data_IF_896627662354
#
_entry.id   IF_896627662354
#
_cell.length_a   1.000
_cell.length_b   1.000
_cell.length_c   1.000
_cell.angle_alpha   90.00
_cell.angle_beta   90.00
_cell.angle_gamma   90.00
#
_symmetry.space_group_name_H-M   'P 1'
#
loop_
_entity.id
_entity.type
_entity.pdbx_description
1 polymer ?
#
# COMPACT_ATOMS: atom_id res chain seq x y z
N UNK A 1 -8.15 56.63 -57.85
CA UNK A 1 -7.49 56.57 -59.56
C UNK A 1 -7.88 54.80 -59.97
N UNK A 2 -8.16 54.67 -60.93
CA UNK A 2 -9.25 54.97 -62.10
C UNK A 2 -9.00 54.04 -63.00
N UNK A 3 -11.01 53.51 -62.98
CA UNK A 3 -11.61 53.25 -63.96
C UNK A 3 -11.38 51.97 -64.85
N UNK A 4 -12.21 51.10 -65.89
CA UNK A 4 -13.53 51.01 -66.16
C UNK A 4 -13.24 49.74 -67.64
N UNK A 5 -14.20 48.73 -67.69
CA UNK A 5 -15.02 48.74 -68.54
C UNK A 5 -13.99 47.40 -69.19
N UNK A 6 -14.29 46.65 -70.31
CA UNK A 6 -15.68 46.25 -71.57
C UNK A 6 -14.96 44.65 -71.92
N UNK A 7 -15.67 43.74 -72.32
CA UNK A 7 -17.27 43.92 -72.97
C UNK A 7 -18.10 43.21 -72.93
N UNK A 8 -18.98 42.43 -73.50
CA UNK A 8 -20.48 41.57 -73.53
C UNK A 8 -19.99 40.65 -74.72
N UNK A 9 -20.49 39.05 -74.52
CA UNK A 9 -20.97 38.01 -75.61
C UNK A 9 -19.94 37.51 -76.42
N UNK A 10 -20.29 36.21 -77.00
CA UNK A 10 -21.13 35.90 -77.49
C UNK A 10 -20.89 33.95 -77.61
N UNK A 11 -22.24 33.41 -77.73
CA UNK A 11 -22.42 32.00 -78.44
C UNK A 11 -21.87 30.58 -77.27
N UNK A 12 -23.08 30.03 -77.86
CA UNK A 12 -22.85 28.23 -77.03
C UNK A 12 -22.42 27.42 -77.83
N UNK A 13 -21.99 26.42 -77.32
CA UNK A 13 -21.80 24.65 -77.47
C UNK A 13 -22.16 23.90 -76.69
N UNK A 14 -23.44 23.07 -76.40
CA UNK A 14 -23.56 22.49 -75.88
C UNK A 14 -22.67 21.01 -75.90
N UNK A 15 -22.73 20.75 -74.15
CA UNK A 15 -21.94 19.41 -74.19
C UNK A 15 -21.99 18.99 -72.66
N UNK A 16 -22.86 17.62 -72.91
CA UNK A 16 -23.98 17.13 -72.61
C UNK A 16 -23.05 16.04 -71.43
N UNK A 17 -22.95 17.03 -70.44
CA UNK A 17 -21.93 16.57 -68.94
C UNK A 17 -23.20 15.86 -68.09
N UNK A 18 -23.19 14.67 -68.13
CA UNK A 18 -23.78 13.64 -67.54
C UNK A 18 -23.77 13.27 -65.77
N UNK A 19 -24.86 14.87 -65.23
CA UNK A 19 -24.49 14.42 -63.90
C UNK A 19 -24.75 13.25 -63.25
N UNK A 20 -23.99 12.46 -63.14
CA UNK A 20 -23.45 11.57 -61.90
C UNK A 20 -24.12 12.18 -60.32
N UNK A 21 -25.73 11.34 -60.21
CA UNK A 21 -26.33 11.56 -59.33
C UNK A 21 -25.43 10.82 -57.84
N UNK A 22 -24.40 11.98 -57.11
CA UNK A 22 -23.96 11.20 -56.09
C UNK A 22 -24.94 10.40 -54.96
N UNK A 23 -25.26 9.22 -55.19
CA UNK A 23 -26.31 8.75 -54.29
C UNK A 23 -25.30 8.90 -52.31
N UNK A 24 -26.21 9.79 -52.04
CA UNK A 24 -25.09 9.76 -50.44
C UNK A 24 -25.88 10.43 -49.53
N UNK A 25 -26.95 10.04 -49.43
CA UNK A 25 -28.18 10.36 -48.41
C UNK A 25 -28.82 9.58 -47.75
N UNK A 26 -28.17 8.60 -46.73
CA UNK A 26 -29.28 7.73 -46.05
C UNK A 26 -28.79 6.87 -44.85
N UNK A 27 -27.73 7.50 -44.01
CA UNK A 27 -26.68 6.66 -42.86
C UNK A 27 -27.35 7.90 -41.89
N UNK A 28 -28.07 8.43 -41.59
CA UNK A 28 -28.24 9.46 -40.44
C UNK A 28 -29.64 8.86 -39.27
N UNK A 29 -30.40 8.16 -39.88
CA UNK A 29 -31.08 7.53 -39.20
C UNK A 29 -30.82 6.13 -38.63
N UNK A 30 -30.56 5.02 -39.39
CA UNK A 30 -29.63 3.79 -39.32
C UNK A 30 -28.60 4.58 -38.10
N UNK A 31 -27.56 5.15 -38.05
CA UNK A 31 -26.64 5.51 -36.87
C UNK A 31 -27.34 5.94 -35.62
N UNK A 32 -28.34 6.83 -35.64
CA UNK A 32 -29.20 7.18 -34.53
C UNK A 32 -29.50 5.89 -34.06
N UNK A 33 -30.40 4.86 -34.32
CA UNK A 33 -30.96 3.62 -34.17
C UNK A 33 -29.78 2.84 -33.93
N UNK A 34 -28.78 2.68 -34.58
CA UNK A 34 -27.51 1.89 -33.86
C UNK A 34 -27.36 1.91 -33.03
N UNK A 35 -26.85 3.61 -32.26
CA UNK A 35 -26.26 4.16 -30.95
C UNK A 35 -27.66 3.94 -30.37
N UNK A 36 -28.95 3.96 -29.82
CA UNK A 36 -29.78 4.06 -29.18
C UNK A 36 -29.91 2.14 -28.97
N UNK A 37 -29.74 1.39 -29.84
CA UNK A 37 -29.57 -0.34 -29.52
C UNK A 37 -28.17 -0.10 -28.50
N UNK A 38 -27.60 0.54 -29.59
CA UNK A 38 -25.90 0.17 -28.65
C UNK A 38 -26.01 0.40 -27.24
N UNK A 39 -26.75 1.70 -26.89
CA UNK A 39 -26.50 2.38 -25.45
C UNK A 39 -27.53 1.27 -24.60
N UNK A 40 -28.57 1.19 -25.01
CA UNK A 40 -29.59 0.35 -24.45
C UNK A 40 -28.99 -0.86 -24.02
N UNK A 41 -27.73 -1.55 -24.66
CA UNK A 41 -27.15 -2.79 -24.64
C UNK A 41 -26.24 -2.38 -23.76
N UNK A 42 -25.42 -1.34 -23.51
CA UNK A 42 -24.72 -0.61 -22.42
C UNK A 42 -25.56 -1.07 -21.32
N UNK A 43 -26.69 -0.60 -21.05
CA UNK A 43 -27.71 -0.25 -19.90
C UNK A 43 -27.72 -1.45 -19.02
N UNK A 44 -27.75 -2.76 -20.38
CA UNK A 44 -28.43 -3.96 -19.73
C UNK A 44 -27.39 -4.80 -19.57
N UNK A 45 -26.05 -4.49 -20.15
CA UNK A 45 -24.85 -4.74 -19.20
C UNK A 45 -23.89 -4.14 -17.93
N UNK A 46 -24.74 -2.75 -18.00
CA UNK A 46 -24.07 -2.30 -16.89
C UNK A 46 -25.53 -2.74 -15.54
N UNK A 47 -26.59 -3.26 -15.61
CA UNK A 47 -27.77 -3.64 -14.99
C UNK A 47 -26.68 -5.05 -14.50
N UNK A 48 -26.76 -5.60 -15.10
CA UNK A 48 -26.48 -7.55 -15.07
C UNK A 48 -25.23 -6.80 -14.40
N UNK A 49 -24.17 -6.35 -14.17
CA UNK A 49 -23.03 -6.46 -13.58
C UNK A 49 -23.13 -6.00 -12.27
N UNK A 50 -23.99 -4.36 -11.97
CA UNK A 50 -24.41 -4.25 -10.90
C UNK A 50 -25.25 -5.37 -9.72
N UNK A 51 -26.13 -6.18 -10.85
CA UNK A 51 -26.78 -7.26 -10.02
C UNK A 51 -25.95 -8.51 -9.65
N UNK A 52 -24.76 -8.72 -10.21
CA UNK A 52 -23.73 -9.35 -10.10
C UNK A 52 -22.78 -8.91 -9.17
N UNK A 53 -22.55 -7.81 -8.54
CA UNK A 53 -21.86 -7.37 -7.34
C UNK A 53 -22.52 -7.75 -6.27
N UNK A 54 -23.91 -7.33 -6.66
CA UNK A 54 -24.79 -7.21 -5.24
C UNK A 54 -25.59 -8.76 -4.87
N UNK A 55 -25.16 -9.53 -6.42
CA UNK A 55 -24.88 -11.24 -5.48
C UNK A 55 -23.93 -11.48 -4.90
N UNK A 56 -22.94 -11.06 -4.96
CA UNK A 56 -21.26 -11.39 -4.54
C UNK A 56 -21.27 -11.16 -3.32
N UNK A 57 -21.87 -9.58 -3.00
CA UNK A 57 -22.08 -8.99 -1.61
C UNK A 57 -22.60 -9.81 -0.87
N UNK A 58 -23.87 -10.47 -0.82
CA UNK A 58 -24.63 -11.23 -0.46
C UNK A 58 -23.73 -12.69 -0.03
N UNK A 59 -23.35 -13.28 -1.12
CA UNK A 59 -22.59 -14.69 -1.12
C UNK A 59 -21.23 -14.32 -0.04
N UNK A 60 -20.53 -13.45 -0.14
CA UNK A 60 -19.21 -13.03 0.72
C UNK A 60 -19.95 -12.76 1.99
N UNK A 61 -20.56 -12.22 2.54
CA UNK A 61 -21.43 -12.28 3.54
C UNK A 61 -22.02 -13.32 4.58
N UNK A 62 -22.42 -14.02 3.31
CA UNK A 62 -22.97 -15.73 4.11
C UNK A 62 -21.80 -16.54 4.46
N UNK A 63 -20.48 -16.06 3.44
CA UNK A 63 -19.62 -17.13 3.58
C UNK A 63 -18.87 -16.16 4.88
N UNK A 64 -18.81 -15.26 5.27
CA UNK A 64 -17.90 -14.69 6.49
C UNK A 64 -19.03 -14.87 7.83
N UNK A 65 -20.03 -14.70 7.33
CA UNK A 65 -20.35 -15.17 8.37
C UNK A 65 -20.24 -16.69 9.13
N UNK A 66 -20.57 -17.27 8.20
CA UNK A 66 -20.30 -19.05 8.46
C UNK A 66 -18.69 -19.36 9.11
N UNK A 67 -17.81 -18.63 8.27
CA UNK A 67 -16.44 -18.93 8.30
C UNK A 67 -15.91 -18.02 9.51
N UNK A 68 -16.97 -17.17 10.41
CA UNK A 68 -16.40 -16.04 10.98
C UNK A 68 -15.24 -16.59 12.16
N UNK A 69 -15.24 -17.51 12.54
CA UNK A 69 -14.20 -18.14 13.68
C UNK A 69 -12.78 -18.30 12.63
N UNK A 70 -12.72 -18.74 11.74
CA UNK A 70 -11.65 -19.05 11.13
C UNK A 70 -10.97 -17.59 10.74
N UNK A 71 -11.63 -16.95 10.47
CA UNK A 71 -11.27 -15.48 9.45
C UNK A 71 -10.64 -14.59 10.86
N UNK A 72 -11.33 -14.83 12.14
CA UNK A 72 -10.65 -14.58 13.24
C UNK A 72 -9.42 -15.03 14.01
N UNK A 73 -9.64 -17.03 13.89
CA UNK A 73 -8.52 -17.37 14.73
C UNK A 73 -7.09 -17.65 13.37
N UNK A 74 -7.62 -18.01 12.35
CA UNK A 74 -6.43 -18.61 11.58
C UNK A 74 -6.04 -16.87 10.60
N UNK A 75 -4.72 -16.51 10.65
CA UNK A 75 -4.09 -15.62 9.98
C UNK A 75 -4.16 -15.92 8.16
N UNK A 76 -4.06 -17.51 8.00
CA UNK A 76 -4.10 -17.73 6.77
C UNK A 76 -5.13 -17.26 5.81
N UNK A 77 -6.53 -18.18 6.29
CA UNK A 77 -7.12 -18.36 6.27
C UNK A 77 -8.29 -16.54 6.09
N UNK A 78 -7.65 -15.72 7.09
CA UNK A 78 -7.91 -14.49 7.13
C UNK A 78 -7.31 -13.65 5.66
N UNK A 79 -6.19 -13.74 5.25
CA UNK A 79 -5.42 -13.23 4.91
C UNK A 79 -6.04 -13.85 3.33
N UNK A 80 -6.46 -14.92 3.14
CA UNK A 80 -7.03 -15.43 1.79
C UNK A 80 -8.59 -14.53 1.80
N UNK A 81 -9.08 -14.53 2.72
CA UNK A 81 -10.39 -13.73 2.67
C UNK A 81 -10.13 -12.51 2.77
N UNK A 82 -9.15 -11.58 2.81
CA UNK A 82 -8.67 -10.08 2.47
C UNK A 82 -8.55 -10.19 1.29
N UNK A 83 -8.09 -11.27 0.50
CA UNK A 83 -7.56 -11.04 -1.03
C UNK A 83 -8.89 -11.14 -1.46
N UNK A 84 -9.80 -12.27 -1.46
CA UNK A 84 -10.96 -11.96 -2.25
C UNK A 84 -11.99 -11.14 -2.32
N UNK A 85 -11.60 -10.14 -0.65
CA UNK A 85 -12.38 -8.59 -1.10
C UNK A 85 -12.00 -7.96 -1.93
N UNK A 86 -10.56 -7.66 -1.91
CA UNK A 86 -9.85 -6.85 -2.72
C UNK A 86 -10.10 -6.37 -4.02
N UNK A 87 -10.75 -7.73 -5.08
CA UNK A 87 -10.98 -7.40 -6.62
C UNK A 87 -12.43 -6.66 -6.34
N UNK A 88 -13.09 -6.70 -5.53
CA UNK A 88 -14.61 -6.81 -5.31
C UNK A 88 -14.42 -4.93 -5.08
N UNK A 89 -13.37 -4.47 -4.97
CA UNK A 89 -13.49 -3.01 -4.27
C UNK A 89 -14.28 -2.94 -2.29
N UNK A 90 -14.82 -4.44 -2.21
CA UNK A 90 -15.23 -3.96 -0.53
C UNK A 90 -13.84 -4.42 -0.12
N UNK A 91 -13.74 -3.07 0.95
CA UNK A 91 -12.76 -3.37 2.12
C UNK A 91 -13.49 -3.97 3.53
N UNK A 92 -13.21 -5.13 4.23
CA UNK A 92 -13.86 -5.53 5.29
C UNK A 92 -13.38 -4.83 6.66
N UNK A 93 -12.00 -4.21 6.56
CA UNK A 93 -11.25 -3.12 7.10
C UNK A 93 -11.31 -1.67 7.61
N UNK A 94 -11.90 -1.17 6.86
CA UNK A 94 -12.66 -0.17 6.94
C UNK A 94 -13.85 0.17 7.68
N UNK A 95 -13.43 0.64 8.99
CA UNK A 95 -13.84 0.98 10.08
C UNK A 95 -14.92 2.15 10.29
N UNK A 96 -15.37 1.94 8.47
CA UNK A 96 -16.91 3.55 9.52
C UNK A 96 -17.65 2.38 10.68
N UNK A 97 -18.60 3.41 11.11
CA UNK A 97 -19.34 3.03 11.75
C UNK A 97 -20.52 2.76 11.16
N UNK A 98 -20.86 2.41 9.89
CA UNK A 98 -21.87 2.01 9.30
C UNK A 98 -21.02 0.85 8.28
N UNK A 99 -20.24 0.81 8.65
CA UNK A 99 -19.35 -0.79 7.70
C UNK A 99 -20.03 -1.80 8.30
N UNK A 100 -20.58 -2.75 7.57
CA UNK A 100 -21.70 -3.85 7.94
C UNK A 100 -20.97 -4.92 8.27
N UNK A 101 -19.34 -4.58 7.49
CA UNK A 101 -18.03 -5.89 8.08
C UNK A 101 -17.65 -5.91 9.33
N UNK A 102 -17.69 -4.57 9.83
CA UNK A 102 -16.62 -4.26 11.20
C UNK A 102 -17.84 -5.01 11.83
N UNK A 103 -19.36 -4.35 11.83
CA UNK A 103 -20.31 -4.58 13.18
C UNK A 103 -20.11 -6.77 12.73
N UNK A 104 -20.35 -6.69 11.72
CA UNK A 104 -20.72 -8.75 11.43
C UNK A 104 -19.34 -9.57 12.17
N UNK A 105 -18.08 -8.87 11.57
CA UNK A 105 -17.03 -9.66 11.67
C UNK A 105 -16.18 -9.77 12.87
N UNK A 106 -16.33 -8.45 13.17
CA UNK A 106 -15.04 -7.72 14.28
C UNK A 106 -13.99 -7.61 14.03
N UNK A 107 -13.41 -8.00 12.48
CA UNK A 107 -12.28 -7.59 11.95
C UNK A 107 -11.67 -6.15 11.85
N UNK A 108 -12.66 -5.29 11.92
CA UNK A 108 -12.59 -4.10 12.23
C UNK A 108 -11.73 -3.63 13.42
N UNK A 109 -12.54 -4.13 14.93
CA UNK A 109 -11.88 -3.96 16.00
C UNK A 109 -10.98 -5.07 16.64
N UNK A 110 -10.24 -6.12 15.99
CA UNK A 110 -9.64 -6.74 15.88
C UNK A 110 -8.26 -5.97 15.49
N UNK A 111 -8.30 -5.74 14.10
CA UNK A 111 -6.78 -4.47 13.57
C UNK A 111 -7.03 -3.22 14.33
N UNK A 112 -7.71 -2.73 15.02
CA UNK A 112 -7.95 -1.58 16.21
C UNK A 112 -7.24 -1.69 17.62
N UNK A 113 -7.33 -3.06 17.88
CA UNK A 113 -6.99 -3.77 19.03
C UNK A 113 -5.14 -4.28 18.90
N UNK A 114 -5.11 -4.80 18.04
CA UNK A 114 -4.10 -4.99 17.37
C UNK A 114 -3.13 -3.26 16.70
N UNK A 115 -3.45 -2.67 16.21
CA UNK A 115 -2.65 -1.23 16.18
C UNK A 115 -2.56 -0.84 17.10
N UNK A 116 -3.20 -0.71 18.53
CA UNK A 116 -3.05 -0.15 19.98
C UNK A 116 -1.67 -1.00 20.53
N UNK A 117 -1.80 -2.26 20.31
CA UNK A 117 -0.64 -3.45 20.80
C UNK A 117 0.31 -2.90 20.14
N UNK A 118 0.49 -2.71 19.40
CA UNK A 118 1.85 -2.34 18.37
C UNK A 118 2.31 -0.75 18.87
N UNK A 119 1.53 -0.18 18.89
CA UNK A 119 2.07 1.29 19.67
C UNK A 119 2.44 1.31 20.78
N UNK A 120 1.72 0.22 21.74
CA UNK A 120 2.41 -0.10 22.71
C UNK A 120 3.69 -0.65 23.05
N UNK A 121 4.08 -1.44 22.28
CA UNK A 121 4.89 -2.06 21.32
C UNK A 121 6.60 -1.19 21.40
N UNK A 122 6.27 -0.35 20.46
CA UNK A 122 6.98 0.87 19.59
C UNK A 122 7.14 1.65 20.77
N UNK A 123 6.57 2.09 21.20
CA UNK A 123 6.15 3.18 22.62
C UNK A 123 7.40 2.73 23.70
N UNK A 124 6.73 1.22 24.18
CA UNK A 124 7.64 0.71 24.97
C UNK A 124 9.14 0.22 24.86
N UNK A 125 10.00 0.27 23.72
CA UNK A 125 10.84 0.06 22.94
C UNK A 125 11.69 1.44 22.72
N UNK A 126 10.94 2.11 22.98
CA UNK A 126 11.69 3.80 21.93
C UNK A 126 13.04 3.72 22.49
N UNK A 127 12.77 3.62 23.78
CA UNK A 127 14.48 4.08 24.32
C UNK A 127 15.58 3.13 24.43
N UNK A 128 15.32 2.43 23.37
CA UNK A 128 16.41 1.29 23.16
C UNK A 128 16.70 1.31 21.78
N UNK A 129 16.09 1.96 20.78
CA UNK A 129 16.01 1.25 19.55
C UNK A 129 15.62 2.49 18.98
N UNK A 130 15.82 4.05 19.20
CA UNK A 130 15.25 5.35 19.14
C UNK A 130 13.22 5.53 18.06
N UNK A 131 12.78 4.26 18.56
CA UNK A 131 11.54 4.00 17.77
C UNK A 131 11.62 3.50 16.18
N UNK A 132 12.72 2.64 16.26
CA UNK A 132 12.40 1.53 14.79
C UNK A 132 12.94 0.06 15.91
N UNK A 133 11.94 -0.36 14.82
CA UNK A 133 11.82 -1.77 15.43
C UNK A 133 11.14 -2.94 14.66
N UNK A 134 12.05 -3.92 14.38
CA UNK A 134 11.54 -5.05 13.06
C UNK A 134 10.05 -5.38 13.37
N UNK A 135 9.18 -5.85 12.21
CA UNK A 135 7.90 -6.04 12.13
C UNK A 135 8.20 -8.00 13.26
N UNK A 136 9.69 -8.45 13.41
CA UNK A 136 9.70 -10.05 13.60
C UNK A 136 9.85 -9.59 15.13
N UNK A 137 10.70 -8.65 16.01
CA UNK A 137 10.38 -8.04 16.79
C UNK A 137 8.96 -8.16 17.99
N UNK A 138 8.52 -7.43 17.10
CA UNK A 138 7.18 -6.88 17.19
C UNK A 138 5.79 -7.99 17.29
N UNK A 139 6.39 -8.75 16.41
CA UNK A 139 5.20 -10.36 16.48
C UNK A 139 5.60 -11.12 17.59
N UNK A 140 7.21 -10.95 17.72
CA UNK A 140 7.47 -12.22 19.03
C UNK A 140 7.46 -11.77 20.31
N UNK A 141 6.86 -10.02 20.68
CA UNK A 141 7.07 -9.59 21.77
C UNK A 141 5.35 -9.16 22.17
N UNK A 142 4.06 -9.40 20.90
CA UNK A 142 2.75 -9.76 20.82
C UNK A 142 2.78 -10.87 21.83
N UNK A 143 3.23 -11.85 20.51
CA UNK A 143 3.41 -13.48 21.40
C UNK A 143 3.93 -13.42 22.82
N UNK A 144 4.80 -13.13 23.31
CA UNK A 144 5.29 -13.22 24.50
C UNK A 144 4.37 -12.08 25.15
N UNK A 145 3.76 -11.28 25.23
CA UNK A 145 3.03 -10.29 26.46
C UNK A 145 1.59 -11.50 26.31
N UNK A 146 1.06 -12.24 25.08
CA UNK A 146 -0.03 -13.07 25.28
C UNK A 146 0.77 -14.24 26.41
N UNK A 147 1.13 -14.71 26.44
CA UNK A 147 2.07 -15.92 27.37
C UNK A 147 2.02 -15.21 29.06
N UNK A 148 2.76 -14.21 28.98
CA UNK A 148 3.25 -13.80 30.86
C UNK A 148 1.59 -13.24 31.36
N UNK A 149 1.18 -12.35 30.56
CA UNK A 149 -0.44 -11.87 31.41
C UNK A 149 -1.23 -13.30 31.84
N UNK A 150 -1.59 -13.96 31.96
CA UNK A 150 -2.43 -15.64 31.83
C UNK A 150 -3.67 -15.08 31.14
N UNK A 151 -4.18 -14.07 30.38
CA UNK A 151 -4.92 -13.73 29.41
C UNK A 151 -4.92 -14.81 28.24
N UNK A 152 -5.48 -15.86 28.38
CA UNK A 152 -6.67 -16.35 27.65
C UNK A 152 -7.66 -15.74 27.28
N UNK A 153 -7.79 -14.55 26.93
CA UNK A 153 -9.04 -13.92 27.00
C UNK A 153 -9.66 -14.29 25.55
N UNK A 154 -10.43 -15.32 25.40
CA UNK A 154 -11.26 -15.77 24.47
C UNK A 154 -11.36 -15.91 23.66
N UNK A 155 -10.64 -15.13 22.45
CA UNK A 155 -9.78 -15.24 21.59
C UNK A 155 -8.63 -15.68 21.18
N UNK A 156 -7.64 -16.87 20.52
CA UNK A 156 -6.13 -16.70 19.93
C UNK A 156 -6.12 -16.85 18.77
N UNK A 157 -6.40 -15.42 18.36
CA UNK A 157 -6.38 -14.88 17.50
C UNK A 157 -4.48 -14.68 16.90
N UNK A 158 -3.98 -15.44 16.35
CA UNK A 158 -2.67 -15.73 15.69
C UNK A 158 -2.42 -14.29 15.00
N UNK A 159 -1.36 -13.73 14.79
CA UNK A 159 -0.90 -12.35 14.52
C UNK A 159 0.12 -12.82 13.27
N UNK A 160 -0.17 -12.52 12.06
CA UNK A 160 1.05 -12.80 11.10
C UNK A 160 1.79 -11.33 10.73
N UNK A 161 2.53 -11.39 10.22
CA UNK A 161 3.34 -10.22 9.50
C UNK A 161 2.25 -9.08 8.79
N UNK A 162 1.53 -9.93 8.12
CA UNK A 162 0.51 -9.34 6.55
C UNK A 162 -0.51 -8.14 7.85
N UNK A 163 -1.28 -8.69 9.01
CA UNK A 163 -2.18 -8.20 9.77
C UNK A 163 -1.10 -7.10 10.82
N UNK A 164 0.53 -7.59 11.14
CA UNK A 164 1.13 -6.38 11.42
C UNK A 164 1.34 -4.80 10.35
N UNK A 165 1.48 -5.01 8.99
CA UNK A 165 1.06 -3.92 8.46
C UNK A 165 0.34 -3.58 7.92
N UNK A 166 -1.05 -4.26 8.14
CA UNK A 166 -2.32 -3.55 7.90
C UNK A 166 -2.74 -3.09 9.64
N UNK A 167 -2.50 -3.44 10.50
CA UNK A 167 -2.61 -2.25 11.50
C UNK A 167 -1.92 -1.32 11.49
N UNK A 168 -0.65 -1.23 11.43
CA UNK A 168 0.52 -0.07 10.55
C UNK A 168 0.13 0.89 9.50
N UNK A 169 -0.65 0.21 8.73
CA UNK A 169 -1.40 1.27 7.53
C UNK A 169 -2.70 1.82 8.55
N UNK A 170 -3.11 1.61 9.13
CA UNK A 170 -4.11 1.99 9.91
C UNK A 170 -3.84 2.93 10.69
N UNK A 171 -2.76 2.73 11.77
CA UNK A 171 -1.70 3.80 12.86
C UNK A 171 -1.21 4.84 11.71
N UNK A 172 -0.54 4.42 10.21
CA UNK A 172 -0.63 5.64 9.58
C UNK A 172 -0.95 6.87 9.08
N UNK A 173 -2.71 6.62 9.10
CA UNK A 173 -3.68 7.33 9.04
C UNK A 173 -3.74 8.32 9.98
N UNK A 174 -3.29 8.22 11.32
CA UNK A 174 -3.94 8.79 12.49
C UNK A 174 -2.53 9.85 12.72
N UNK A 175 -1.42 9.50 12.04
CA UNK A 175 -0.19 10.90 11.96
C UNK A 175 0.76 9.79 13.07
N UNK A 176 1.41 10.93 13.26
CA UNK A 176 2.85 10.23 14.50
C UNK A 176 3.83 9.54 13.86
N UNK A 177 3.98 9.43 12.35
CA UNK A 177 5.51 9.13 11.76
C UNK A 177 5.46 7.28 11.49
N UNK A 178 3.84 6.66 12.00
CA UNK A 178 3.88 5.89 11.99
C UNK A 178 4.22 4.98 10.15
N UNK A 179 5.01 3.92 10.07
CA UNK A 179 5.11 3.75 8.82
C UNK A 179 6.26 2.28 8.89
N UNK A 180 6.37 1.30 7.43
CA UNK A 180 7.08 0.44 7.22
C UNK A 180 8.22 0.66 6.29
N UNK A 181 9.33 0.12 6.81
CA UNK A 181 10.56 0.86 5.58
C UNK A 181 10.95 -0.96 5.40
N UNK A 182 11.56 -1.22 4.35
CA UNK A 182 12.27 -2.47 4.05
C UNK A 182 13.76 -2.03 4.04
N UNK A 183 14.41 -2.70 5.41
CA UNK A 183 15.99 -2.64 5.41
C UNK A 183 16.71 -4.12 4.86
N UNK A 184 16.88 -3.83 3.97
CA UNK A 184 17.46 -5.17 3.11
C UNK A 184 16.25 -6.02 2.85
N UNK A 185 16.59 -7.09 3.59
CA UNK A 185 15.94 -8.52 3.76
C UNK A 185 14.64 -8.47 4.71
N UNK A 186 15.07 -7.52 5.58
CA UNK A 186 14.21 -6.66 6.64
C UNK A 186 13.35 -5.87 6.68
N UNK A 187 11.92 -6.53 7.53
CA UNK A 187 10.47 -4.79 7.15
C UNK A 187 10.61 -4.42 8.91
N UNK A 188 11.35 -3.24 8.70
CA UNK A 188 11.52 -2.62 10.42
C UNK A 188 10.15 -1.65 10.16
N UNK A 189 9.60 -1.19 11.25
CA UNK A 189 8.27 -0.14 11.73
C UNK A 189 9.06 1.06 12.25
N UNK A 190 9.04 2.00 11.63
CA UNK A 190 9.29 3.20 12.52
C UNK A 190 7.77 3.78 12.90
N UNK A 191 8.02 4.61 14.54
CA UNK A 191 6.69 4.77 15.11
C UNK A 191 6.98 6.40 15.36
N UNK A 192 7.83 7.30 15.09
CA UNK A 192 8.67 8.65 14.99
C UNK A 192 8.41 9.19 13.85
N UNK A 193 8.24 10.31 13.82
CA UNK A 193 8.20 11.62 12.69
C UNK A 193 9.86 11.60 12.29
N UNK A 194 10.39 10.94 12.13
CA UNK A 194 11.70 11.10 11.77
C UNK A 194 11.89 10.50 10.65
N UNK A 195 12.77 11.76 10.02
CA UNK A 195 12.99 11.98 8.34
C UNK A 195 14.28 10.75 7.89
N UNK A 196 14.24 9.14 7.99
CA UNK A 196 15.79 8.29 7.79
C UNK A 196 15.60 8.79 5.75
N UNK A 197 16.66 9.16 5.94
CA UNK A 197 17.42 9.67 4.28
C UNK A 197 17.40 8.21 3.79
N UNK A 198 18.03 8.11 3.04
CA UNK A 198 18.45 6.89 2.57
C UNK A 198 20.10 6.44 2.25
N UNK A 199 20.97 7.47 3.30
CA UNK A 199 21.59 7.02 3.57
C UNK A 199 22.25 6.37 5.33
N UNK A 200 20.88 6.69 5.79
CA UNK A 200 20.17 5.71 7.38
C UNK A 200 20.10 4.38 6.87
N UNK A 201 19.11 4.17 5.58
CA UNK A 201 18.39 2.95 5.18
C UNK A 201 19.77 2.43 4.71
N UNK A 202 20.99 2.80 3.42
CA UNK A 202 21.86 1.87 3.51
C UNK A 202 23.07 1.35 4.53
N UNK A 203 23.33 2.20 5.62
CA UNK A 203 24.01 2.15 7.00
C UNK A 203 22.73 0.89 7.53
N UNK A 204 22.01 0.79 8.13
CA UNK A 204 21.58 0.05 8.43
C UNK A 204 21.32 -1.46 7.72
N UNK A 205 21.47 -1.55 6.16
CA UNK A 205 20.70 -2.58 5.75
C UNK A 205 22.67 -3.06 6.43
N UNK A 206 23.43 -2.47 5.67
CA UNK A 206 24.98 -2.75 5.99
C UNK A 206 24.87 -3.68 7.64
N UNK A 207 24.97 -3.37 8.19
CA UNK A 207 24.54 -3.36 9.89
C UNK A 207 23.52 -4.69 9.56
N UNK A 208 22.58 -4.79 9.09
CA UNK A 208 21.36 -5.79 8.77
C UNK A 208 22.01 -7.34 7.96
N UNK A 209 22.89 -6.95 7.28
CA UNK A 209 23.85 -7.66 6.41
C UNK A 209 24.96 -9.02 7.31
N UNK A 210 25.80 -7.80 8.07
CA UNK A 210 26.62 -8.29 8.48
C UNK A 210 26.44 -8.80 10.13
N UNK A 211 24.86 -8.39 10.36
CA UNK A 211 24.59 -8.81 11.62
C UNK A 211 24.74 -10.57 11.99
N UNK A 212 24.99 -10.79 10.82
CA UNK A 212 26.01 -12.47 11.31
C UNK A 212 27.29 -12.79 11.60
N UNK A 213 27.62 -11.52 11.62
CA UNK A 213 29.26 -11.89 12.45
C UNK A 213 29.74 -11.22 13.71
N UNK A 214 28.31 -11.05 14.46
CA UNK A 214 28.74 -11.09 16.16
C UNK A 214 29.33 -9.78 16.17
N UNK A 215 29.27 -8.87 15.37
CA UNK A 215 30.33 -7.66 15.57
C UNK A 215 29.72 -6.14 15.09
N UNK A 216 29.81 -5.34 15.76
CA UNK A 216 29.27 -4.34 15.54
C UNK A 216 30.02 -3.49 13.64
N UNK A 217 29.44 -2.95 13.30
CA UNK A 217 29.82 -1.92 12.28
C UNK A 217 30.93 -1.02 11.99
N UNK A 218 31.90 -0.88 11.50
CA UNK A 218 32.88 0.37 11.90
C UNK A 218 32.80 0.74 10.40
N UNK A 219 33.38 2.46 10.41
CA UNK A 219 33.62 3.11 9.14
C UNK A 219 33.40 2.71 7.92
N UNK A 220 34.63 1.49 8.06
CA UNK A 220 35.42 1.20 6.62
C UNK A 220 34.60 0.07 6.48
N UNK A 221 33.56 -0.46 7.08
CA UNK A 221 32.75 -1.52 6.74
C UNK A 221 31.73 -0.99 5.95
N UNK A 222 31.21 0.78 6.25
CA UNK A 222 30.13 1.17 5.77
C UNK A 222 30.62 1.26 4.26
N UNK A 223 31.75 2.19 4.28
CA UNK A 223 32.78 1.80 2.83
C UNK A 223 32.42 1.24 1.83
N UNK A 224 33.05 -0.01 2.78
CA UNK A 224 33.41 -0.92 1.20
C UNK A 224 32.36 -1.47 0.97
N UNK A 225 30.97 -1.95 1.85
CA UNK A 225 29.67 -2.59 0.87
C UNK A 225 29.34 -1.18 0.11
N UNK A 226 28.91 -0.16 0.71
CA UNK A 226 28.43 0.66 -0.32
C UNK A 226 29.13 1.66 -1.28
N UNK A 227 30.49 1.72 -1.14
CA UNK A 227 30.92 1.91 -1.93
C UNK A 227 31.63 3.92 -1.76
N UNK A 228 31.20 4.05 -0.66
CA UNK A 228 31.21 5.71 -0.04
C UNK A 228 32.72 5.86 0.39
N UNK A 229 32.62 7.74 0.41
CA UNK A 229 33.68 7.93 1.38
C UNK A 229 33.86 8.16 2.97
N UNK A 230 35.25 8.04 3.68
CA UNK A 230 34.70 8.06 5.07
C UNK A 230 34.14 9.32 5.74
N UNK A 231 33.54 10.56 5.26
CA UNK A 231 33.05 11.64 5.73
C UNK A 231 31.36 11.44 5.60
N UNK A 232 30.92 10.68 4.57
CA UNK A 232 29.86 10.11 4.43
C UNK A 232 29.19 8.68 5.20
N UNK A 233 30.37 8.24 4.99
CA UNK A 233 29.90 7.08 5.84
C UNK A 233 29.91 6.98 7.81
N UNK A 234 31.29 7.98 7.95
CA UNK A 234 31.21 9.04 9.34
C UNK A 234 29.58 9.43 9.61
N UNK A 235 29.32 10.38 9.02
CA UNK A 235 27.96 11.25 8.93
C UNK A 235 27.01 10.15 9.02
N UNK A 236 26.57 9.06 7.96
CA UNK A 236 25.40 8.28 8.60
C UNK A 236 25.59 7.69 9.69
N UNK A 237 26.73 7.47 10.28
CA UNK A 237 26.91 6.69 11.89
C UNK A 237 26.55 7.39 12.85
N UNK A 238 27.13 8.50 12.71
CA UNK A 238 26.41 9.70 13.80
C UNK A 238 25.34 10.02 14.00
N UNK A 239 24.75 9.95 12.90
CA UNK A 239 23.23 10.87 12.80
C UNK A 239 22.69 9.71 13.38
N UNK A 240 22.85 8.27 13.00
CA UNK A 240 22.15 7.56 14.02
C UNK A 240 22.35 7.13 14.69
N UNK A 241 23.93 7.48 15.69
CA UNK A 241 24.25 7.47 17.08
C UNK A 241 23.52 8.76 18.10
N UNK A 242 22.78 9.94 17.07
CA UNK A 242 22.32 11.29 17.32
C UNK A 242 21.03 10.83 17.65
N UNK A 243 20.28 10.09 16.88
CA UNK A 243 19.08 9.59 16.77
C UNK A 243 18.34 8.41 17.65
N UNK A 244 19.88 7.45 18.46
CA UNK A 244 19.54 6.79 19.04
C UNK A 244 19.29 5.41 18.80
N UNK A 245 19.23 5.09 17.27
CA UNK A 245 19.24 4.28 16.73
C UNK A 245 20.51 3.26 17.03
N UNK A 246 21.50 3.40 17.11
CA UNK A 246 22.78 3.37 16.88
C UNK A 246 23.43 3.17 18.33
N UNK A 247 24.55 2.43 18.83
CA UNK A 247 24.91 2.53 20.31
C UNK A 247 26.64 2.68 19.61
N UNK A 248 27.77 3.17 20.19
CA UNK A 248 28.67 3.00 19.98
C UNK A 248 29.78 2.29 21.07
N UNK A 249 30.65 1.56 20.85
CA UNK A 249 31.64 0.79 21.55
C UNK A 249 32.99 1.25 21.08
N UNK A 250 33.95 1.44 21.81
CA UNK A 250 35.21 1.49 21.30
C UNK A 250 36.26 0.66 22.02
N UNK A 251 36.90 -0.25 21.29
CA UNK A 251 37.55 -1.26 21.43
C UNK A 251 38.91 -1.36 21.13
N UNK A 252 40.27 -0.86 21.70
CA UNK A 252 41.49 -1.05 21.30
C UNK A 252 41.77 0.15 20.19
N UNK A 253 40.86 1.18 19.86
CA UNK A 253 40.81 2.65 19.03
C UNK A 253 40.35 2.23 17.75
N UNK A 254 39.20 1.35 17.68
CA UNK A 254 38.43 1.21 16.99
C UNK A 254 36.95 1.33 17.66
N UNK A 255 36.13 2.27 16.63
CA UNK A 255 35.34 2.50 16.98
C UNK A 255 34.00 1.54 16.31
N UNK A 256 33.12 0.75 16.63
CA UNK A 256 32.12 -0.04 16.75
C UNK A 256 30.58 0.33 16.77
N UNK A 257 29.56 0.13 16.06
CA UNK A 257 28.56 0.92 16.10
C UNK A 257 27.42 -0.24 15.77
N UNK A 258 26.97 -0.35 16.69
CA UNK A 258 25.38 -1.65 17.09
C UNK A 258 24.59 -1.03 16.90
N UNK A 259 23.68 -1.36 15.74
CA UNK A 259 22.05 -1.14 15.31
C UNK A 259 21.44 -2.06 16.09
N UNK A 260 20.22 -1.73 16.56
CA UNK A 260 19.15 -2.26 17.12
C UNK A 260 18.24 -3.03 16.36
#
# INVERSE_FOLDING_TARGET
QTLLNKTSLTYQYSAMSHRRRGVGVGRSGASKYAQKKADEMKAISLQSALDTVETLEIKLTEFAKKHQKEIQDDPVFRQRFLQMCAPLGVDPLQASKKSFWSQLLGVGDFYHELAVKIAEVCLASRSRNGGIISVKEVQSTLAKRKTKLGSASASDHKVSKADINIAIGKLAKLGGGFRTVQVGKTTMIISVPQELDNDHMEVMATATSRQTSSRGITVDDVMSDNGWDRERAQRGLDLLLSEGIAWLDEFRGTSYYWIS
#
